data_IF_844999586375
#
_entry.id   IF_844999586375
#
_cell.length_a   1.000
_cell.length_b   1.000
_cell.length_c   1.000
_cell.angle_alpha   90.00
_cell.angle_beta   90.00
_cell.angle_gamma   90.00
#
_symmetry.space_group_name_H-M   'P 1'
#
loop_
_entity.id
_entity.type
_entity.pdbx_description
1 polymer ?
#
# COMPACT_ATOMS: atom_id res chain seq x y z
N UNK A 1 -3.74 -50.33 57.70
CA UNK A 1 -4.35 -49.03 57.20
C UNK A 1 -3.87 -48.72 56.13
N UNK A 2 -3.63 -49.24 55.02
CA UNK A 2 -2.85 -48.50 53.14
C UNK A 2 -3.68 -47.34 52.86
N UNK A 3 -3.50 -46.39 53.02
CA UNK A 3 -3.91 -44.93 52.23
C UNK A 3 -3.38 -45.32 50.79
N UNK A 4 -4.28 -45.30 49.50
CA UNK A 4 -3.78 -44.97 48.12
C UNK A 4 -3.91 -43.49 48.02
N UNK A 5 -2.56 -42.72 47.90
CA UNK A 5 -2.63 -41.55 47.07
C UNK A 5 -2.57 -41.58 45.60
N UNK A 6 -4.22 -41.11 45.11
CA UNK A 6 -4.82 -41.31 43.86
C UNK A 6 -3.91 -39.78 43.25
N UNK A 7 -2.67 -39.79 42.38
CA UNK A 7 -2.47 -38.97 41.50
C UNK A 7 -3.13 -38.48 40.35
N UNK A 8 -3.86 -37.55 40.78
CA UNK A 8 -4.71 -36.82 38.57
C UNK A 8 -3.97 -36.05 38.50
N UNK A 9 -3.33 -36.53 36.84
CA UNK A 9 -2.60 -35.50 35.76
C UNK A 9 -3.44 -35.27 35.69
N UNK A 10 -3.52 -33.72 35.40
CA UNK A 10 -4.37 -33.17 34.55
C UNK A 10 -3.37 -32.64 33.70
N UNK A 11 -3.95 -33.13 32.46
CA UNK A 11 -2.79 -32.80 31.24
C UNK A 11 -3.47 -30.83 30.31
N UNK A 12 -3.10 -30.28 30.80
CA UNK A 12 -2.93 -28.92 29.89
C UNK A 12 -2.89 -28.96 28.90
N UNK A 13 -3.55 -29.09 28.00
CA UNK A 13 -3.65 -29.08 26.75
C UNK A 13 -3.54 -27.74 25.98
N UNK A 14 -2.49 -27.22 25.75
CA UNK A 14 -2.20 -25.66 25.24
C UNK A 14 -2.45 -25.56 23.87
N UNK A 15 -3.74 -25.08 23.31
CA UNK A 15 -4.52 -25.16 21.72
C UNK A 15 -3.64 -23.97 21.59
N UNK A 16 -2.43 -24.01 20.87
CA UNK A 16 -2.04 -23.16 19.97
C UNK A 16 -2.91 -22.54 18.55
N UNK A 17 -3.46 -21.62 18.61
CA UNK A 17 -4.54 -20.74 18.00
C UNK A 17 -3.31 -20.21 17.03
N UNK A 18 -3.14 -20.77 16.01
CA UNK A 18 -2.13 -20.34 15.14
C UNK A 18 -3.27 -19.37 14.37
N UNK A 19 -3.59 -18.20 14.44
CA UNK A 19 -4.01 -17.11 14.00
C UNK A 19 -3.52 -17.29 12.24
N UNK A 20 -3.94 -17.93 11.73
CA UNK A 20 -3.42 -17.30 10.04
C UNK A 20 -4.26 -16.24 9.67
N UNK A 21 -3.17 -15.12 9.69
CA UNK A 21 -3.46 -13.81 9.53
C UNK A 21 -4.10 -13.75 7.70
N UNK A 22 -5.47 -13.59 7.80
CA UNK A 22 -5.82 -13.49 6.76
C UNK A 22 -5.23 -12.85 5.45
N UNK A 23 -5.35 -12.66 4.10
CA UNK A 23 -4.60 -11.75 3.52
C UNK A 23 -5.59 -10.80 3.03
N UNK A 24 -5.45 -9.11 3.10
CA UNK A 24 -6.46 -8.71 3.04
C UNK A 24 -7.07 -8.37 1.72
N UNK A 25 -8.20 -8.75 1.63
CA UNK A 25 -8.95 -8.48 0.38
C UNK A 25 -9.08 -7.66 -0.73
N UNK A 26 -8.94 -7.43 -1.78
CA UNK A 26 -8.80 -6.95 -3.00
C UNK A 26 -9.14 -5.25 -2.34
N UNK A 27 -10.39 -5.11 -1.97
CA UNK A 27 -10.95 -4.02 -1.69
C UNK A 27 -10.73 -2.98 -0.52
N UNK A 28 -10.02 -3.91 0.30
CA UNK A 28 -9.41 -3.25 1.62
C UNK A 28 -8.34 -2.41 1.09
N UNK A 29 -7.33 -3.42 0.24
CA UNK A 29 -5.97 -2.66 -0.33
C UNK A 29 -6.36 -2.06 -1.73
N UNK A 30 -7.08 -2.01 -1.93
CA UNK A 30 -7.51 -0.62 -3.03
C UNK A 30 -8.17 0.68 -2.32
N UNK A 31 -8.52 0.18 -0.79
CA UNK A 31 -8.95 1.43 -0.15
C UNK A 31 -7.76 1.87 0.17
N UNK A 32 -6.10 1.43 0.80
CA UNK A 32 -5.64 1.94 1.40
C UNK A 32 -4.60 2.64 0.15
N UNK A 33 -4.71 2.56 -1.39
CA UNK A 33 -4.07 3.02 -2.64
C UNK A 33 -4.82 4.39 -2.89
N UNK A 34 -6.24 4.72 -2.52
CA UNK A 34 -6.76 5.17 -2.61
C UNK A 34 -7.07 6.81 -1.64
N UNK A 35 -6.39 5.86 -0.41
CA UNK A 35 -6.17 6.99 0.10
C UNK A 35 -4.82 7.68 0.27
N UNK A 36 -3.86 6.54 -0.32
CA UNK A 36 -2.28 7.29 -0.65
C UNK A 36 -2.32 8.15 -1.69
N UNK A 37 -3.06 8.20 -2.82
CA UNK A 37 -3.47 9.01 -3.79
C UNK A 37 -4.16 10.03 -3.38
N UNK A 38 -5.41 10.08 -2.39
CA UNK A 38 -5.77 11.33 -1.60
C UNK A 38 -4.82 11.94 -0.91
N UNK A 39 -4.21 11.44 -0.24
CA UNK A 39 -2.99 12.10 0.93
C UNK A 39 -2.13 12.85 -0.04
N UNK A 40 -1.94 12.68 -1.10
CA UNK A 40 -0.64 13.23 -1.86
C UNK A 40 -1.37 14.45 -2.68
N UNK A 41 -3.01 14.29 -3.60
CA UNK A 41 -3.79 15.20 -3.95
C UNK A 41 -3.53 16.34 -3.04
N UNK A 42 -4.21 15.94 -1.79
CA UNK A 42 -4.38 17.28 -0.38
C UNK A 42 -3.43 17.57 -0.02
N UNK A 43 -1.75 17.40 -0.82
CA UNK A 43 -0.64 17.41 0.09
C UNK A 43 -0.85 17.37 1.79
N UNK A 44 -1.47 16.24 2.06
CA UNK A 44 -1.60 16.01 3.43
C UNK A 44 -0.38 15.13 3.99
N UNK A 45 0.64 15.75 4.05
CA UNK A 45 2.40 15.06 4.21
C UNK A 45 1.88 13.66 5.56
N UNK A 46 1.29 14.08 6.37
CA UNK A 46 1.24 13.16 7.70
C UNK A 46 0.34 12.02 7.59
N UNK A 47 -0.75 12.33 6.96
CA UNK A 47 -1.38 10.85 6.45
C UNK A 47 -0.72 10.16 5.49
N UNK A 48 0.14 10.57 4.28
CA UNK A 48 1.08 9.93 3.54
C UNK A 48 1.47 9.08 4.17
N UNK A 49 2.28 9.84 5.20
CA UNK A 49 3.41 9.20 5.91
C UNK A 49 2.86 8.12 6.51
N UNK A 50 1.61 7.68 6.88
CA UNK A 50 1.10 6.57 7.38
C UNK A 50 0.52 5.61 6.70
N UNK A 51 0.41 5.97 5.41
CA UNK A 51 0.39 4.88 4.52
C UNK A 51 1.47 4.45 3.65
N UNK A 52 2.46 5.07 3.72
CA UNK A 52 3.80 4.98 2.69
C UNK A 52 4.96 4.88 3.30
N UNK A 53 5.99 3.55 3.55
CA UNK A 53 7.14 3.75 4.11
C UNK A 53 7.90 4.84 4.22
N UNK A 54 8.78 5.06 5.22
CA UNK A 54 9.98 6.52 4.99
C UNK A 54 11.12 5.81 4.29
N UNK A 55 11.45 4.67 3.91
CA UNK A 55 12.25 3.97 3.01
C UNK A 55 11.84 4.08 1.86
N UNK A 56 10.84 4.20 1.71
CA UNK A 56 9.67 4.20 0.20
C UNK A 56 11.06 4.26 -1.17
N UNK A 57 10.48 3.15 -2.01
CA UNK A 57 11.11 3.79 -3.55
C UNK A 57 10.53 3.58 -4.33
N UNK A 58 10.24 4.86 -5.17
CA UNK A 58 9.20 4.94 -6.80
C UNK A 58 10.13 4.93 -7.67
N UNK A 59 9.66 4.47 -9.15
CA UNK A 59 10.30 4.55 -10.38
C UNK A 59 9.63 5.03 -10.93
N UNK A 60 10.05 6.49 -11.87
CA UNK A 60 9.14 7.46 -12.93
C UNK A 60 9.98 7.30 -14.40
N UNK A 61 9.16 7.54 -15.52
CA UNK A 61 9.87 7.80 -16.42
C UNK A 61 10.99 8.96 -16.55
N UNK A 62 10.95 9.79 -15.38
CA UNK A 62 11.71 10.74 -14.97
C UNK A 62 12.69 11.03 -14.16
N UNK A 63 13.01 9.36 -13.53
CA UNK A 63 13.74 8.79 -12.17
C UNK A 63 13.85 8.17 -11.24
N UNK A 64 14.69 7.88 -10.28
CA UNK A 64 14.02 6.84 -9.09
C UNK A 64 13.94 8.59 -8.17
N UNK A 65 12.78 8.00 -7.03
CA UNK A 65 12.59 8.75 -6.03
C UNK A 65 12.58 8.17 -4.76
N UNK A 66 12.48 8.99 -3.87
CA UNK A 66 12.25 8.74 -2.27
C UNK A 66 11.75 9.39 -1.70
N UNK A 67 11.02 9.12 -0.67
CA UNK A 67 9.99 9.67 0.72
C UNK A 67 10.54 11.52 0.40
N UNK A 68 11.94 11.87 0.71
CA UNK A 68 12.02 13.45 0.81
C UNK A 68 11.34 13.57 -0.98
N UNK A 69 11.99 13.01 -2.14
CA UNK A 69 11.51 13.52 -3.22
C UNK A 69 10.14 13.65 -3.59
N UNK A 70 9.62 12.74 -2.91
CA UNK A 70 8.13 12.38 -3.03
C UNK A 70 7.31 13.79 -2.67
N UNK A 71 7.79 14.18 -1.14
CA UNK A 71 7.16 14.98 -0.71
C UNK A 71 7.15 16.60 -1.28
N UNK A 72 8.43 16.61 -1.84
CA UNK A 72 8.96 17.61 -2.68
C UNK A 72 8.00 17.96 -3.81
N UNK A 73 8.03 16.85 -4.17
CA UNK A 73 6.83 16.45 -5.59
C UNK A 73 5.66 17.00 -4.95
N UNK A 74 5.08 16.16 -4.36
CA UNK A 74 3.47 16.83 -3.78
C UNK A 74 3.38 18.12 -3.43
N UNK A 75 4.56 18.91 -3.62
CA UNK A 75 4.20 20.48 -3.00
C UNK A 75 4.19 21.26 -4.47
N UNK A 76 4.94 20.47 -5.64
CA UNK A 76 5.10 21.15 -6.78
C UNK A 76 3.27 20.29 -7.91
N UNK A 77 2.45 19.44 -7.05
CA UNK A 77 1.71 18.67 -7.75
C UNK A 77 0.20 20.00 -7.41
N UNK A 78 -0.28 19.97 -8.38
CA UNK A 78 -1.97 20.69 -8.66
C UNK A 78 -2.97 19.99 -9.08
N UNK A 79 -3.06 18.33 -7.86
CA UNK A 79 -3.84 17.16 -8.75
C UNK A 79 -5.14 18.08 -8.28
N UNK A 80 -6.37 17.88 -9.29
CA UNK A 80 -7.35 18.10 -9.75
C UNK A 80 -8.25 17.36 -9.19
N UNK A 81 -8.35 15.92 -10.00
CA UNK A 81 -8.88 14.41 -9.63
C UNK A 81 -8.01 13.72 -9.88
N UNK A 82 -8.00 12.00 -9.27
CA UNK A 82 -7.96 11.01 -9.65
C UNK A 82 -9.02 10.35 -9.77
N UNK A 83 -8.50 9.02 -10.86
CA UNK A 83 -9.37 7.73 -10.46
C UNK A 83 -8.75 6.75 -11.08
N UNK A 84 -9.08 5.69 -10.31
CA UNK A 84 -8.18 4.71 -10.04
C UNK A 84 -9.26 3.26 -10.70
N UNK A 85 -9.10 2.39 -11.87
CA UNK A 85 -9.35 1.22 -12.36
C UNK A 85 -8.45 0.17 -12.57
N UNK A 86 -9.40 -0.74 -13.06
CA UNK A 86 -8.70 -2.40 -13.13
C UNK A 86 -7.75 -2.69 -12.12
N UNK A 87 -8.29 -2.21 -10.47
CA UNK A 87 -7.39 -2.61 -9.66
C UNK A 87 -7.26 -4.11 -9.23
N UNK A 88 -6.02 -4.72 -9.32
CA UNK A 88 -5.44 -5.88 -8.92
C UNK A 88 -4.53 -6.12 -7.92
N UNK A 89 -4.70 -7.11 -6.89
CA UNK A 89 -3.71 -7.57 -6.26
C UNK A 89 -3.17 -8.84 -6.65
N UNK A 90 -1.69 -9.44 -6.25
CA UNK A 90 -0.95 -10.63 -6.43
C UNK A 90 -0.26 -10.46 -5.07
N UNK A 91 -0.18 -11.74 -4.26
CA UNK A 91 0.57 -12.19 -3.31
C UNK A 91 0.96 -13.61 -3.21
N UNK A 92 1.89 -14.19 -3.09
CA UNK A 92 2.38 -15.53 -2.47
C UNK A 92 2.80 -15.63 -1.21
N UNK A 93 2.74 -14.37 -0.21
CA UNK A 93 3.79 -14.53 0.64
C UNK A 93 3.07 -13.47 1.91
N UNK A 94 2.33 -13.93 2.85
CA UNK A 94 1.58 -12.94 3.51
C UNK A 94 1.94 -12.16 4.56
N UNK A 95 2.86 -11.18 4.01
CA UNK A 95 2.96 -10.10 4.50
C UNK A 95 3.89 -8.92 3.17
N UNK A 96 3.44 -9.71 2.78
CA UNK A 96 3.69 -8.87 1.14
C UNK A 96 2.70 -8.46 0.01
N UNK A 97 1.96 -7.72 -0.62
CA UNK A 97 1.20 -7.39 -1.76
C UNK A 97 1.67 -6.87 -2.64
N UNK A 98 1.49 -7.19 -4.20
CA UNK A 98 1.46 -6.20 -5.57
C UNK A 98 0.44 -5.69 -6.27
N UNK A 99 -0.09 -4.56 -6.16
CA UNK A 99 -0.80 -3.97 -6.64
C UNK A 99 -0.68 -3.56 -8.05
N UNK A 100 -1.53 -3.77 -8.86
CA UNK A 100 -1.06 -3.05 -10.18
C UNK A 100 -3.12 -2.23 -10.51
N UNK A 101 -2.80 -1.23 -11.14
CA UNK A 101 -4.06 -0.59 -11.83
C UNK A 101 -3.88 0.36 -12.61
N UNK A 102 -4.48 0.70 -13.40
CA UNK A 102 -4.84 1.89 -13.95
C UNK A 102 -5.53 3.22 -12.94
N UNK A 103 -4.63 4.07 -13.26
CA UNK A 103 -5.17 5.47 -12.99
C UNK A 103 -5.25 6.90 -13.78
N UNK A 104 -6.57 7.51 -13.84
CA UNK A 104 -6.85 8.90 -14.67
C UNK A 104 -6.51 9.82 -13.65
N UNK A 105 -5.17 10.89 -13.99
CA UNK A 105 -5.31 12.13 -13.66
C UNK A 105 -5.33 12.82 -14.07
N UNK A 106 -6.04 14.15 -13.69
CA UNK A 106 -6.60 15.60 -13.85
C UNK A 106 -5.21 16.58 -13.45
N UNK A 107 -4.70 17.07 -13.50
CA UNK A 107 -4.14 18.37 -13.20
C UNK A 107 -2.16 18.67 -13.52
N UNK A 108 -1.99 19.65 -12.80
CA UNK A 108 -0.54 20.24 -13.61
C UNK A 108 0.78 19.74 -12.58
N UNK A 109 1.69 19.77 -13.08
CA UNK A 109 3.03 19.78 -12.15
C UNK A 109 4.01 20.79 -12.50
N UNK A 110 4.19 21.60 -11.48
CA UNK A 110 5.43 22.46 -11.63
C UNK A 110 4.82 23.77 -12.57
N UNK A 111 2.94 24.21 -12.97
CA UNK A 111 2.55 24.50 -13.92
C UNK A 111 2.18 23.67 -14.98
N UNK A 112 2.96 22.76 -15.13
CA UNK A 112 2.52 21.97 -16.41
C UNK A 112 1.41 21.35 -16.62
N UNK A 113 0.98 21.01 -17.70
CA UNK A 113 -0.49 19.90 -17.57
C UNK A 113 -0.02 18.56 -17.93
N UNK A 114 -0.42 17.82 -16.69
CA UNK A 114 0.14 16.31 -16.63
C UNK A 114 -0.90 15.25 -16.75
N UNK A 115 -1.91 15.70 -17.03
CA UNK A 115 -3.53 14.86 -17.31
C UNK A 115 -3.25 13.70 -18.25
N UNK A 116 -3.89 12.86 -17.75
CA UNK A 116 -3.86 11.82 -18.50
C UNK A 116 -3.89 10.27 -17.91
N UNK A 117 -4.09 9.13 -18.76
CA UNK A 117 -4.40 7.94 -17.84
C UNK A 117 -2.44 7.74 -17.57
N UNK A 118 -2.67 6.31 -16.37
CA UNK A 118 -0.87 6.13 -16.26
C UNK A 118 -1.58 4.62 -15.67
N UNK A 119 -0.37 3.77 -16.32
CA UNK A 119 -0.23 2.35 -15.80
C UNK A 119 0.41 2.64 -14.34
N UNK A 120 -0.01 1.82 -12.97
CA UNK A 120 0.54 2.09 -11.92
C UNK A 120 0.37 0.84 -10.94
N UNK A 121 1.42 0.58 -10.21
CA UNK A 121 1.40 -0.54 -9.76
C UNK A 121 2.31 -0.01 -8.02
N UNK A 122 2.00 -0.89 -7.37
CA UNK A 122 2.79 -0.26 -5.52
C UNK A 122 3.05 -2.02 -4.96
N UNK A 123 4.06 -1.67 -4.40
CA UNK A 123 3.92 -3.31 -3.55
C UNK A 123 3.81 -2.51 -2.39
N UNK A 124 3.16 -3.61 -1.29
CA UNK A 124 2.47 -3.49 0.05
C UNK A 124 3.28 -4.15 1.08
N UNK A 125 4.15 -4.03 1.98
CA UNK A 125 4.61 -4.64 3.14
C UNK A 125 3.63 -4.53 4.61
N UNK A 126 3.02 -5.76 4.93
CA UNK A 126 3.00 -5.70 6.68
C UNK A 126 4.08 -5.36 7.62
N UNK A 127 3.74 -4.47 8.49
CA UNK A 127 4.50 -4.35 9.58
C UNK A 127 3.80 -4.25 11.17
N UNK A 128 3.66 -4.71 11.43
CA UNK A 128 2.67 -4.90 12.43
C UNK A 128 1.53 -5.17 12.55
N UNK A 129 0.08 -4.61 12.09
CA UNK A 129 -0.92 -4.21 11.95
C UNK A 129 -0.74 -3.51 10.89
N UNK A 130 -0.47 -3.09 10.11
CA UNK A 130 -0.09 -1.65 9.21
C UNK A 130 0.14 -2.30 8.41
N UNK A 131 -0.16 -2.17 6.86
CA UNK A 131 0.42 -2.47 5.61
C UNK A 131 0.31 -0.63 4.80
N UNK A 132 2.01 -0.91 5.09
CA UNK A 132 2.97 0.30 4.20
C UNK A 132 3.14 0.25 2.62
N UNK A 133 3.01 1.15 1.64
CA UNK A 133 4.05 1.01 0.41
C UNK A 133 5.19 1.14 0.53
N UNK A 134 6.19 0.34 -0.09
CA UNK A 134 7.25 0.32 0.18
C UNK A 134 7.82 0.34 -1.72
N UNK A 135 7.58 -0.10 -2.20
CA UNK A 135 7.29 0.66 -3.85
C UNK A 135 6.16 1.38 -4.70
N UNK A 136 6.20 2.05 -5.49
CA UNK A 136 5.67 2.68 -6.36
C UNK A 136 6.00 3.25 -7.45
N UNK A 137 5.81 3.09 -9.22
CA UNK A 137 5.46 3.24 -9.94
C UNK A 137 4.13 3.72 -10.69
N UNK A 138 4.09 4.72 -11.80
CA UNK A 138 2.95 5.05 -12.68
C UNK A 138 3.72 5.58 -13.48
N UNK A 139 3.34 5.43 -14.82
CA UNK A 139 4.02 5.52 -16.02
C UNK A 139 2.94 6.05 -17.10
N UNK A 140 2.76 7.35 -17.60
CA UNK A 140 2.01 7.15 -18.62
C UNK A 140 1.55 6.64 -19.32
N UNK A 141 0.59 6.21 -19.89
CA UNK A 141 -0.10 5.91 -21.02
C UNK A 141 0.55 6.63 -22.31
N UNK A 142 0.53 6.08 -23.31
CA UNK A 142 0.79 6.65 -24.70
C UNK A 142 -0.11 6.82 -25.31
N UNK A 143 -0.45 7.93 -26.36
CA UNK A 143 -1.83 8.70 -27.04
C UNK A 143 -2.25 7.38 -27.76
N UNK A 144 -3.74 6.74 -27.74
CA UNK A 144 -3.85 5.59 -29.03
C UNK A 144 -3.34 6.35 -30.21
N UNK A 145 -2.10 5.61 -31.05
CA UNK A 145 -1.88 6.48 -32.78
C UNK A 145 -3.14 5.98 -33.39
#
# INVERSE_FOLDING_TARGET
MKKHLRYAIIAFFATVAVSIAATPDKAAMEGKEKAAWQAFKDKNEADFKKLVDKDIRCVYDTGVSNMAKELDAMKKWDMKSFEISDYDIFSDEKDVIVSTYTVKVEGTFDGKDVSGTYNAGSVWKKEGNNWLAIFHTNIKQAAPQ
#
